data_IF_271884996212
#
_entry.id   IF_271884996212
#
_cell.length_a   1.000
_cell.length_b   1.000
_cell.length_c   1.000
_cell.angle_alpha   90.00
_cell.angle_beta   90.00
_cell.angle_gamma   90.00
#
_symmetry.space_group_name_H-M   'P 1'
#
loop_
_entity.id
_entity.type
_entity.pdbx_description
1 polymer ?
#
# COMPACT_ATOMS: atom_id res chain seq x y z
N UNK A 1 19.21 24.45 17.60
CA UNK A 1 18.29 24.17 16.98
C UNK A 1 18.37 23.85 15.92
N UNK A 2 17.92 22.82 15.74
CA UNK A 2 18.18 21.95 14.34
C UNK A 2 17.57 23.06 12.96
N UNK A 3 18.19 23.31 11.84
CA UNK A 3 17.68 23.83 10.62
C UNK A 3 16.49 23.44 10.01
N UNK A 4 16.76 21.78 10.10
CA UNK A 4 14.96 21.36 9.73
C UNK A 4 13.97 21.61 10.44
N UNK A 5 14.31 21.75 11.83
CA UNK A 5 13.27 22.54 12.56
C UNK A 5 12.50 23.80 12.26
N UNK A 6 13.37 24.55 11.29
CA UNK A 6 13.49 25.99 11.50
C UNK A 6 12.44 26.34 10.37
N UNK A 7 12.95 25.59 9.24
CA UNK A 7 12.08 25.48 7.79
C UNK A 7 10.81 24.54 8.24
N UNK A 8 10.81 23.96 9.16
CA UNK A 8 9.32 23.22 9.07
C UNK A 8 8.62 23.78 10.13
N UNK A 9 8.92 24.62 11.27
CA UNK A 9 7.74 25.38 11.86
C UNK A 9 7.96 27.03 10.99
N UNK A 10 8.72 27.07 9.79
CA UNK A 10 8.15 28.46 9.53
C UNK A 10 7.17 28.37 8.03
N UNK A 11 7.16 27.03 7.64
CA UNK A 11 6.63 26.25 6.85
C UNK A 11 5.23 26.68 7.20
N UNK A 12 5.05 25.58 8.18
CA UNK A 12 3.69 25.81 9.12
C UNK A 12 2.58 26.99 9.73
N UNK A 13 4.07 28.09 10.11
CA UNK A 13 3.10 29.42 10.22
C UNK A 13 2.67 29.72 8.85
N UNK A 14 3.37 29.65 7.84
CA UNK A 14 2.82 30.39 6.47
C UNK A 14 1.62 29.50 6.32
N UNK A 15 1.42 28.50 6.25
CA UNK A 15 0.09 27.06 6.37
C UNK A 15 -1.35 28.33 7.18
N UNK A 16 -0.49 28.15 8.19
CA UNK A 16 -1.76 28.91 9.71
C UNK A 16 -2.18 29.96 8.77
N UNK A 17 -1.64 30.85 8.80
CA UNK A 17 -1.71 32.58 8.47
C UNK A 17 -2.57 32.42 6.82
N UNK A 18 -2.51 31.57 5.67
CA UNK A 18 -2.69 31.21 4.52
C UNK A 18 -4.79 30.75 5.09
N UNK A 19 -4.71 30.39 5.53
CA UNK A 19 -5.79 29.85 6.82
C UNK A 19 -5.98 28.12 6.01
N UNK A 20 -4.55 27.21 5.49
CA UNK A 20 -5.13 26.13 4.92
C UNK A 20 -5.24 25.28 6.03
N UNK A 21 -5.14 25.52 7.41
CA UNK A 21 -6.22 24.52 7.90
C UNK A 21 -7.53 24.99 8.41
N UNK A 22 -7.98 25.62 7.82
CA UNK A 22 -9.32 26.22 8.04
C UNK A 22 -10.43 25.35 7.88
N UNK A 23 -10.50 24.69 6.63
CA UNK A 23 -11.59 24.05 6.37
C UNK A 23 -10.98 22.39 5.87
N UNK A 24 -10.14 21.65 6.73
CA UNK A 24 -9.92 20.72 6.59
C UNK A 24 -10.75 19.34 6.45
N UNK A 25 -10.63 18.10 5.68
CA UNK A 25 -11.83 17.34 5.83
C UNK A 25 -11.73 16.63 7.44
N UNK A 26 -13.13 17.14 7.82
CA UNK A 26 -13.25 16.33 9.15
C UNK A 26 -13.19 17.15 10.48
N UNK A 27 -13.19 18.47 9.82
CA UNK A 27 -12.90 19.60 11.01
C UNK A 27 -14.74 19.68 11.45
N UNK A 28 -14.51 19.67 13.24
CA UNK A 28 -15.88 19.09 14.07
C UNK A 28 -16.50 18.18 13.84
N UNK A 29 -15.96 17.36 13.19
CA UNK A 29 -16.30 15.61 12.86
C UNK A 29 -16.28 14.64 13.83
N UNK A 30 -16.44 13.82 14.42
CA UNK A 30 -15.96 12.39 15.06
C UNK A 30 -14.89 12.24 14.31
N UNK A 31 -13.70 11.62 15.30
CA UNK A 31 -12.84 11.42 14.81
C UNK A 31 -12.75 9.86 14.24
N UNK A 32 -12.56 9.32 12.22
CA UNK A 32 -12.83 7.82 12.43
C UNK A 32 -11.62 7.46 13.15
N UNK A 33 -12.37 6.16 14.14
CA UNK A 33 -11.02 5.26 14.29
C UNK A 33 -11.11 3.97 13.49
N UNK A 34 -9.91 4.03 12.48
CA UNK A 34 -9.75 2.56 11.99
C UNK A 34 -9.61 2.05 12.47
N UNK A 35 -10.11 0.61 12.51
CA UNK A 35 -9.82 -0.68 12.70
C UNK A 35 -8.47 -1.13 12.40
N UNK A 36 -7.61 -1.72 13.19
CA UNK A 36 -6.22 -1.73 13.47
C UNK A 36 -5.91 -3.14 13.94
N UNK A 37 -7.28 -3.72 14.41
CA UNK A 37 -7.16 -5.26 15.06
C UNK A 37 -6.71 -6.20 14.51
N UNK A 38 -6.29 -6.45 12.98
CA UNK A 38 -5.58 -7.20 12.44
C UNK A 38 -3.98 -7.29 12.59
N UNK A 39 -3.37 -5.68 12.85
CA UNK A 39 -2.14 -4.97 12.80
C UNK A 39 -1.70 -5.08 14.50
N UNK A 40 -0.47 -6.14 14.36
CA UNK A 40 0.35 -5.83 15.84
C UNK A 40 0.38 -4.41 16.07
N UNK A 41 0.38 -4.38 17.43
CA UNK A 41 0.49 -2.83 18.13
C UNK A 41 1.57 -2.09 17.67
N UNK A 42 3.05 -2.85 17.83
CA UNK A 42 4.15 -2.60 17.96
C UNK A 42 4.60 -2.30 15.61
N UNK A 43 3.58 -2.17 14.86
CA UNK A 43 3.02 -1.95 13.46
C UNK A 43 2.53 -1.11 13.06
N UNK A 44 1.22 -0.87 14.28
CA UNK A 44 0.25 0.25 14.04
C UNK A 44 0.83 1.68 13.46
N UNK A 45 1.72 2.26 14.13
CA UNK A 45 2.19 3.58 13.87
C UNK A 45 2.81 3.73 12.12
N UNK A 46 3.59 2.58 12.03
CA UNK A 46 4.34 2.15 10.82
C UNK A 46 3.47 2.55 9.35
N UNK A 47 2.33 1.11 9.75
CA UNK A 47 1.27 1.27 8.62
C UNK A 47 0.49 2.69 8.51
N UNK A 48 -0.02 3.19 9.96
CA UNK A 48 -0.70 4.42 9.36
C UNK A 48 0.19 5.38 8.46
N UNK A 49 1.56 5.93 9.07
CA UNK A 49 2.59 6.29 7.74
C UNK A 49 2.44 6.03 6.33
N UNK A 50 2.38 4.76 5.98
CA UNK A 50 2.46 4.12 4.81
C UNK A 50 1.17 4.79 4.27
N UNK A 51 0.00 4.33 5.37
CA UNK A 51 -1.67 4.49 4.45
C UNK A 51 -1.26 6.12 4.12
N UNK A 52 -1.19 6.75 5.03
CA UNK A 52 -1.56 7.99 5.11
C UNK A 52 -0.79 8.76 3.44
N UNK A 53 0.44 8.34 3.69
CA UNK A 53 1.32 8.48 2.47
C UNK A 53 0.84 8.13 0.73
N UNK A 54 -0.12 7.33 1.21
CA UNK A 54 -1.08 6.91 -0.28
C UNK A 54 0.17 5.50 -0.87
N UNK A 55 1.27 5.14 0.02
CA UNK A 55 2.00 4.06 -0.63
C UNK A 55 1.49 2.48 -0.38
N UNK A 56 0.35 2.48 0.11
CA UNK A 56 -0.12 1.29 0.39
C UNK A 56 -1.32 0.95 -0.86
N UNK A 57 -1.62 1.69 -1.60
CA UNK A 57 -3.43 1.56 -2.53
C UNK A 57 -2.38 1.60 -3.02
N UNK A 58 -1.52 1.65 -4.10
CA UNK A 58 -1.33 0.86 -5.36
C UNK A 58 -1.18 -0.62 -5.79
N UNK A 59 -0.79 -1.12 -4.51
CA UNK A 59 0.04 -2.61 -4.02
C UNK A 59 -1.80 -3.11 -3.93
N UNK A 60 -2.39 -2.58 -3.15
CA UNK A 60 -3.23 -3.46 -2.29
C UNK A 60 -4.41 -3.29 -3.59
N UNK A 61 -5.06 -2.56 -4.36
CA UNK A 61 -4.83 -2.63 -5.79
C UNK A 61 -5.13 -3.89 -6.88
N UNK A 62 -3.80 -4.01 -7.02
CA UNK A 62 -2.94 -4.47 -8.23
C UNK A 62 -3.47 -6.15 -7.25
N UNK A 63 -2.99 -6.48 -6.33
CA UNK A 63 -2.83 -7.33 -5.67
C UNK A 63 -4.85 -8.24 -5.50
N UNK A 64 -5.87 -7.15 -5.43
CA UNK A 64 -7.48 -7.52 -5.84
C UNK A 64 -7.38 -7.88 -6.55
N UNK A 65 -7.26 -6.98 -7.73
CA UNK A 65 -7.01 -7.82 -9.19
C UNK A 65 -6.54 -9.26 -9.38
N UNK A 66 -5.44 -9.09 -9.27
CA UNK A 66 -4.84 -10.28 -9.10
C UNK A 66 -5.72 -11.62 -8.76
N UNK A 67 -5.78 -11.35 -7.26
CA UNK A 67 -6.90 -12.73 -6.92
C UNK A 67 -8.37 -12.83 -7.56
N UNK A 68 -8.54 -11.76 -8.23
CA UNK A 68 -10.23 -11.85 -8.54
C UNK A 68 -10.20 -12.59 -10.01
N UNK A 69 -8.96 -12.36 -10.47
CA UNK A 69 -8.45 -13.25 -12.12
C UNK A 69 -8.37 -14.56 -11.66
N UNK A 70 -7.62 -15.02 -10.98
CA UNK A 70 -7.16 -16.22 -10.27
C UNK A 70 -8.79 -16.97 -9.41
N UNK A 71 -9.43 -16.63 -9.24
CA UNK A 71 -11.01 -16.72 -8.54
C UNK A 71 -11.45 -17.14 -10.05
N UNK A 72 -11.01 -16.21 -10.98
CA UNK A 72 -12.20 -16.21 -12.31
C UNK A 72 -11.98 -17.24 -13.00
N UNK A 73 -10.27 -17.66 -12.90
CA UNK A 73 -9.93 -18.91 -13.38
C UNK A 73 -10.32 -20.41 -13.17
N UNK A 74 -10.29 -20.23 -11.54
CA UNK A 74 -10.78 -21.38 -10.91
C UNK A 74 -12.13 -22.14 -11.36
N UNK A 75 -12.95 -20.85 -11.91
CA UNK A 75 -14.19 -21.35 -11.80
C UNK A 75 -14.69 -21.46 -13.29
N UNK A 76 -13.60 -20.94 -14.42
CA UNK A 76 -13.57 -21.08 -15.49
C UNK A 76 -13.91 -22.49 -16.29
N UNK A 77 -14.68 -23.03 -16.80
CA UNK A 77 -15.00 -24.21 -17.25
C UNK A 77 -14.64 -24.40 -18.83
N UNK A 78 -14.38 -23.23 -19.63
CA UNK A 78 -14.14 -23.26 -21.28
C UNK A 78 -12.68 -22.85 -21.19
N UNK A 79 -12.25 -23.85 -21.68
CA UNK A 79 -9.83 -24.03 -22.12
C UNK A 79 -9.73 -22.96 -22.60
N UNK A 80 -10.89 -21.92 -23.59
CA UNK A 80 -10.63 -20.82 -24.56
C UNK A 80 -10.65 -19.58 -23.76
N UNK A 81 -11.55 -19.56 -22.89
CA UNK A 81 -11.31 -18.62 -21.91
C UNK A 81 -10.56 -18.55 -20.79
N UNK A 82 -10.80 -19.61 -20.52
CA UNK A 82 -9.36 -19.74 -19.14
C UNK A 82 -7.78 -19.15 -19.88
N UNK A 83 -7.60 -19.42 -21.15
CA UNK A 83 -6.57 -19.24 -21.82
C UNK A 83 -6.58 -17.67 -22.14
N UNK A 84 -7.14 -16.84 -22.20
CA UNK A 84 -7.56 -15.61 -21.92
C UNK A 84 -7.16 -15.00 -20.80
N UNK A 85 -8.04 -15.46 -19.74
CA UNK A 85 -7.80 -14.68 -18.34
C UNK A 85 -6.66 -15.39 -17.86
N UNK A 86 -5.68 -16.32 -18.29
CA UNK A 86 -4.58 -16.55 -17.42
C UNK A 86 -3.54 -15.25 -17.96
N UNK A 87 -3.27 -15.17 -19.85
CA UNK A 87 -2.90 -14.25 -20.39
C UNK A 87 -3.19 -12.83 -19.76
N UNK A 88 -4.16 -12.60 -19.44
CA UNK A 88 -4.67 -11.08 -18.92
C UNK A 88 -4.29 -10.98 -17.16
N UNK A 89 -4.15 -12.54 -16.80
CA UNK A 89 -3.33 -12.80 -15.14
C UNK A 89 -1.87 -12.02 -15.55
N UNK A 90 -1.38 -13.30 -16.32
CA UNK A 90 0.32 -12.52 -16.37
C UNK A 90 0.87 -11.17 -17.05
N UNK A 91 -0.43 -10.32 -17.24
CA UNK A 91 -0.01 -8.98 -17.65
C UNK A 91 -0.18 -8.19 -16.71
N UNK A 92 -1.17 -8.18 -15.88
CA UNK A 92 -1.29 -7.48 -14.38
C UNK A 92 -0.31 -8.00 -14.04
N UNK A 93 0.41 -9.70 -13.59
CA UNK A 93 1.47 -9.62 -12.86
C UNK A 93 2.88 -8.77 -13.16
N UNK A 94 2.62 -8.60 -14.79
CA UNK A 94 4.13 -8.24 -15.16
C UNK A 94 3.85 -6.43 -14.67
N UNK A 95 2.57 -6.05 -14.78
CA UNK A 95 2.11 -4.32 -14.51
C UNK A 95 2.92 -4.34 -13.10
N UNK A 96 2.00 -5.43 -12.24
CA UNK A 96 2.57 -5.09 -10.57
C UNK A 96 4.24 -5.31 -10.36
N UNK A 97 4.25 -6.21 -11.15
CA UNK A 97 6.26 -6.58 -11.00
C UNK A 97 7.13 -5.30 -11.18
N UNK A 98 6.32 -4.31 -12.55
CA UNK A 98 7.12 -2.87 -12.41
C UNK A 98 6.84 -2.09 -11.58
N UNK A 99 5.86 -1.86 -11.12
CA UNK A 99 5.47 -1.10 -9.73
C UNK A 99 6.62 -1.54 -8.58
N UNK A 100 6.47 -2.45 -8.38
CA UNK A 100 7.24 -2.88 -7.09
C UNK A 100 8.97 -2.32 -7.82
N UNK A 101 9.43 -2.90 -8.84
CA UNK A 101 10.45 -2.49 -9.37
C UNK A 101 10.81 -1.29 -8.66
N UNK A 102 10.04 0.02 -9.85
CA UNK A 102 10.15 1.29 -9.48
C UNK A 102 10.30 1.62 -7.83
N UNK A 103 9.79 0.71 -6.91
CA UNK A 103 9.87 1.06 -5.39
C UNK A 103 10.81 0.17 -4.59
N UNK A 104 11.64 -0.71 -5.61
CA UNK A 104 12.36 -1.90 -5.07
C UNK A 104 13.67 -1.03 -5.59
N UNK A 105 13.99 0.43 -5.53
CA UNK A 105 15.13 1.01 -5.55
C UNK A 105 15.51 1.11 -3.96
N UNK A 106 15.17 0.44 -3.10
CA UNK A 106 15.66 0.14 -2.39
C UNK A 106 16.00 -1.92 -1.80
N UNK A 107 17.29 -1.86 -2.85
CA UNK A 107 17.85 -3.42 -3.35
C UNK A 107 18.62 -3.22 -1.52
N UNK A 108 17.66 -3.10 -0.39
CA UNK A 108 18.25 -3.59 1.37
C UNK A 108 18.24 -5.09 0.86
N UNK A 109 19.42 -5.87 1.11
CA UNK A 109 20.26 -7.35 1.27
C UNK A 109 19.10 -7.41 2.79
N UNK A 110 18.89 -7.18 3.96
CA UNK A 110 17.53 -7.29 4.93
C UNK A 110 16.36 -7.96 4.34
N UNK A 111 15.74 -6.81 2.96
CA UNK A 111 14.24 -7.31 2.64
C UNK A 111 14.56 -8.73 1.75
N UNK A 112 15.73 -9.28 0.81
CA UNK A 112 16.03 -10.39 0.55
C UNK A 112 15.74 -11.58 1.32
N UNK A 113 16.58 -11.06 2.66
CA UNK A 113 16.51 -12.12 3.65
C UNK A 113 15.74 -12.54 4.34
N UNK A 114 13.98 -11.91 4.20
CA UNK A 114 12.81 -12.13 4.94
C UNK A 114 11.77 -12.19 4.07
N UNK A 115 12.16 -11.70 2.78
CA UNK A 115 10.87 -11.81 2.13
C UNK A 115 10.18 -13.84 1.64
N UNK A 116 11.66 -14.70 1.43
CA UNK A 116 11.37 -15.91 1.49
C UNK A 116 10.23 -16.66 2.70
N UNK A 117 10.85 -15.94 3.93
CA UNK A 117 9.81 -16.43 5.41
C UNK A 117 8.35 -16.12 5.14
N UNK A 118 8.50 -14.69 5.17
CA UNK A 118 7.12 -14.36 4.86
C UNK A 118 6.19 -14.91 3.83
N UNK A 119 6.88 -15.38 2.33
CA UNK A 119 6.04 -16.48 1.44
C UNK A 119 5.62 -17.36 1.93
N UNK A 120 6.34 -17.80 2.65
CA UNK A 120 6.40 -19.44 3.65
C UNK A 120 5.08 -19.27 4.59
N UNK A 121 5.28 -18.23 4.95
CA UNK A 121 3.89 -18.17 6.39
C UNK A 121 2.89 -18.11 5.71
N UNK A 122 2.68 -17.01 4.60
CA UNK A 122 1.47 -16.76 3.87
C UNK A 122 0.75 -17.89 2.95
N UNK A 123 1.51 -18.73 2.61
CA UNK A 123 0.95 -19.97 1.98
C UNK A 123 0.74 -21.15 2.80
N UNK A 124 0.58 -21.35 4.33
CA UNK A 124 0.54 -22.45 5.10
C UNK A 124 -0.61 -22.10 5.74
N UNK A 125 -1.38 -20.66 5.61
CA UNK A 125 -2.87 -20.98 5.99
C UNK A 125 -3.93 -21.14 4.73
#
# INVERSE_FOLDING_TARGET
MDFVHIIAEEKIKQAMNNGEFDHLPGKGKPLVIEDLSAIPQDLRMAYSLLKNAKMLEDEQNYRKELMQIEDLIACCHDPEEKLVLQQKLNQKLLQFNQVLQKRNTTNSNAFKKYDTKIQMRIRKN
#
